data_IF_960431750017
#
_entry.id   IF_960431750017
#
_cell.length_a   1.000
_cell.length_b   1.000
_cell.length_c   1.000
_cell.angle_alpha   90.00
_cell.angle_beta   90.00
_cell.angle_gamma   90.00
#
_symmetry.space_group_name_H-M   'P 1'
#
loop_
_entity.id
_entity.type
_entity.pdbx_description
1 polymer ?
#
# COMPACT_ATOMS: atom_id res chain seq x y z
N UNK A 1 -28.24 5.89 -0.46
CA UNK A 1 -27.02 4.62 -0.80
C UNK A 1 -28.04 3.13 -0.77
N UNK A 2 -28.01 2.28 -1.47
CA UNK A 2 -28.75 0.71 -1.70
C UNK A 2 -28.48 -0.15 -0.78
N UNK A 3 -29.08 -0.99 0.28
CA UNK A 3 -29.04 -1.94 0.55
C UNK A 3 -27.51 -2.89 -0.17
N UNK A 4 -27.79 -3.18 -0.89
CA UNK A 4 -26.18 -3.81 -2.04
C UNK A 4 -24.71 -2.95 -1.47
N UNK A 5 -24.55 -1.65 -1.67
CA UNK A 5 -24.19 -0.66 -1.56
C UNK A 5 -23.40 -0.83 0.26
N UNK A 6 -24.66 -0.72 1.19
CA UNK A 6 -23.91 -0.80 2.41
C UNK A 6 -23.45 -1.95 2.73
N UNK A 7 -23.79 -3.31 2.27
CA UNK A 7 -23.29 -4.52 2.65
C UNK A 7 -21.90 -4.66 2.04
N UNK A 8 -21.64 -3.95 1.02
CA UNK A 8 -20.15 -4.10 0.21
C UNK A 8 -19.41 -3.01 1.37
N UNK A 9 -19.91 -1.40 1.88
CA UNK A 9 -19.14 -0.93 2.43
C UNK A 9 -18.87 -1.42 3.76
N UNK A 10 -19.41 -2.54 4.49
CA UNK A 10 -19.67 -3.05 5.63
C UNK A 10 -18.38 -4.49 5.36
N UNK A 11 -18.40 -5.09 4.57
CA UNK A 11 -17.52 -6.03 4.13
C UNK A 11 -16.09 -5.55 3.88
N UNK A 12 -15.89 -4.41 3.23
CA UNK A 12 -14.74 -3.45 2.87
C UNK A 12 -13.96 -3.27 3.95
N UNK A 13 -15.25 -2.07 5.23
CA UNK A 13 -14.40 -2.30 6.23
C UNK A 13 -14.20 -3.24 7.69
N UNK A 14 -14.77 -4.68 7.33
CA UNK A 14 -14.16 -5.56 7.88
C UNK A 14 -13.01 -6.15 7.44
N UNK A 15 -12.99 -6.38 6.02
CA UNK A 15 -11.37 -6.56 5.64
C UNK A 15 -10.50 -5.60 5.99
N UNK A 16 -10.66 -4.14 6.20
CA UNK A 16 -9.60 -3.06 6.11
C UNK A 16 -9.34 -3.24 7.62
N UNK A 17 -10.03 -3.68 8.64
CA UNK A 17 -9.80 -3.86 10.03
C UNK A 17 -9.32 -5.34 10.40
N UNK A 18 -9.50 -5.96 9.33
CA UNK A 18 -8.78 -7.24 9.83
C UNK A 18 -7.29 -7.09 9.12
N UNK A 19 -7.02 -6.31 8.09
CA UNK A 19 -5.41 -6.71 7.41
C UNK A 19 -4.69 -5.42 8.55
N UNK A 20 -5.65 -4.43 8.67
CA UNK A 20 -4.67 -3.59 9.87
C UNK A 20 -4.19 -4.37 10.94
N UNK A 21 -4.51 -5.18 11.62
CA UNK A 21 -3.59 -6.03 12.64
C UNK A 21 -2.77 -7.13 11.96
N UNK A 22 -2.28 -7.36 11.15
CA UNK A 22 -1.74 -7.84 10.20
C UNK A 22 -0.55 -7.24 9.81
N UNK A 23 -0.77 -5.88 9.82
CA UNK A 23 0.27 -4.64 9.14
C UNK A 23 0.86 -4.43 10.26
N UNK A 24 0.03 -4.67 11.43
CA UNK A 24 0.82 -4.23 13.13
C UNK A 24 1.33 -5.25 13.54
N UNK A 25 1.88 -6.41 12.31
CA UNK A 25 2.86 -7.28 13.12
C UNK A 25 4.15 -7.76 11.95
N UNK A 26 3.68 -6.91 10.72
CA UNK A 26 4.99 -6.43 10.07
C UNK A 26 5.96 -5.48 10.64
N UNK A 27 6.64 -6.30 10.30
CA UNK A 27 8.47 -5.59 10.76
C UNK A 27 9.41 -5.28 9.33
N UNK A 28 9.58 -4.04 8.95
CA UNK A 28 10.63 -3.66 8.07
C UNK A 28 11.86 -4.54 8.45
N UNK A 29 12.68 -4.77 7.44
CA UNK A 29 13.74 -5.68 7.51
C UNK A 29 15.04 -4.60 7.26
N UNK A 30 15.76 -4.72 8.33
CA UNK A 30 17.01 -3.96 8.65
C UNK A 30 18.08 -3.66 7.18
N UNK A 31 18.71 -2.32 7.44
CA UNK A 31 19.13 -2.41 5.93
C UNK A 31 18.81 -1.45 4.79
N UNK A 32 17.08 -1.78 4.84
CA UNK A 32 16.42 -0.77 3.91
C UNK A 32 15.76 0.33 4.39
N UNK A 33 16.44 1.48 3.10
CA UNK A 33 16.10 2.88 2.80
C UNK A 33 14.57 2.86 2.45
N UNK A 34 13.38 3.60 3.27
CA UNK A 34 12.50 4.12 2.65
C UNK A 34 11.99 5.56 2.20
N UNK A 35 11.89 5.66 0.91
CA UNK A 35 10.90 6.59 0.60
C UNK A 35 9.94 6.68 -0.07
N UNK A 36 8.58 7.33 1.33
CA UNK A 36 7.33 7.08 1.52
C UNK A 36 6.74 8.79 0.25
N UNK A 37 5.73 8.42 -0.10
CA UNK A 37 4.27 9.40 -0.22
C UNK A 37 4.94 10.01 -1.66
N UNK A 38 5.90 10.08 -2.34
CA UNK A 38 6.51 10.39 -4.21
C UNK A 38 4.48 10.28 -4.95
N UNK A 39 4.97 11.17 -4.91
CA UNK A 39 3.44 11.73 -5.99
C UNK A 39 4.10 11.01 -7.59
N UNK A 40 3.39 10.00 -8.48
CA UNK A 40 3.67 9.65 -9.68
C UNK A 40 2.75 10.77 -10.42
N UNK A 41 1.74 10.89 -10.16
CA UNK A 41 0.84 12.30 -10.74
C UNK A 41 0.88 13.37 -9.66
N UNK A 42 0.95 14.64 -10.15
CA UNK A 42 0.70 15.38 -9.26
C UNK A 42 -0.44 16.33 -9.30
N UNK A 43 -1.59 15.63 -8.54
CA UNK A 43 -2.95 16.03 -8.17
C UNK A 43 -3.29 15.92 -6.66
N UNK A 44 -2.59 15.83 -5.87
CA UNK A 44 -2.36 15.19 -4.72
C UNK A 44 -3.76 13.98 -4.21
N UNK A 45 -3.90 12.98 -5.25
CA UNK A 45 -4.57 11.91 -4.71
C UNK A 45 -4.30 11.29 -4.55
N UNK A 46 -4.76 10.96 -3.18
CA UNK A 46 -3.58 9.99 -2.01
C UNK A 46 -3.13 8.48 -2.94
N UNK A 47 -4.11 7.85 -3.92
CA UNK A 47 -4.24 6.99 -4.71
C UNK A 47 -2.97 6.71 -5.73
N UNK A 48 -2.24 7.94 -5.85
CA UNK A 48 -1.36 8.12 -6.77
C UNK A 48 -0.28 8.50 -6.43
N UNK A 49 0.08 8.30 -4.46
CA UNK A 49 1.25 8.14 -4.08
C UNK A 49 1.70 6.80 -4.42
N UNK A 50 3.48 6.58 -4.44
CA UNK A 50 3.69 5.98 -4.28
C UNK A 50 5.47 5.26 -3.36
N UNK A 51 5.71 4.24 -2.63
CA UNK A 51 6.92 4.31 -2.01
C UNK A 51 8.29 3.41 -2.73
N UNK A 52 9.34 3.95 -2.49
CA UNK A 52 10.71 2.95 -3.00
C UNK A 52 11.05 2.79 -1.60
N UNK A 53 11.14 1.55 -2.21
CA UNK A 53 12.48 0.66 -0.86
C UNK A 53 13.78 -0.19 -1.51
N UNK A 54 15.02 0.23 -0.68
CA UNK A 54 16.11 0.64 -1.42
C UNK A 54 16.86 0.12 -0.82
N UNK A 55 18.18 -0.73 -0.64
CA UNK A 55 18.95 -1.49 -0.21
C UNK A 55 20.08 -0.10 0.51
N UNK A 56 20.57 -0.26 1.83
CA UNK A 56 21.25 1.14 1.84
C UNK A 56 22.67 1.02 1.00
N UNK A 57 23.23 -0.37 0.90
CA UNK A 57 24.38 -0.59 0.82
C UNK A 57 24.83 -1.27 -0.69
N UNK A 58 24.15 -1.07 -1.43
CA UNK A 58 23.57 -1.50 -2.77
C UNK A 58 24.72 -0.15 -3.41
N UNK A 59 25.02 -0.92 -4.69
CA UNK A 59 26.10 -0.23 -5.49
C UNK A 59 25.44 -0.34 -6.85
N UNK A 60 25.44 0.52 -7.49
CA UNK A 60 25.12 0.85 -8.91
C UNK A 60 23.60 0.45 -9.09
N UNK A 61 23.00 0.06 -10.65
CA UNK A 61 21.78 -0.05 -10.54
C UNK A 61 21.25 -1.43 -10.58
N UNK A 62 20.24 -1.60 -9.54
CA UNK A 62 19.29 -3.03 -9.18
C UNK A 62 18.19 -2.94 -10.22
N UNK A 63 18.09 -4.63 -10.32
CA UNK A 63 16.69 -4.85 -11.01
C UNK A 63 15.49 -4.12 -10.23
N UNK A 64 14.50 -3.52 -11.20
CA UNK A 64 13.29 -3.07 -10.58
C UNK A 64 12.51 -3.80 -10.47
N UNK A 65 11.56 -4.14 -8.76
CA UNK A 65 10.39 -4.63 -8.88
C UNK A 65 9.14 -3.97 -8.46
N UNK A 66 8.33 -3.68 -9.23
CA UNK A 66 7.43 -3.03 -9.12
C UNK A 66 5.72 -4.25 -8.25
N UNK A 67 5.56 -3.77 -7.60
CA UNK A 67 4.47 -3.91 -6.08
C UNK A 67 3.43 -3.66 -6.48
N UNK A 68 2.39 -4.22 -7.13
CA UNK A 68 0.73 -3.82 -7.42
C UNK A 68 0.02 -4.36 -6.25
N UNK A 69 -0.49 -3.60 -5.12
CA UNK A 69 -1.62 -4.50 -4.20
C UNK A 69 -2.96 -5.06 -4.64
N UNK A 70 -3.18 -6.09 -4.45
CA UNK A 70 -4.39 -6.42 -4.21
C UNK A 70 -5.89 -5.83 -3.51
N UNK A 71 -7.02 -5.98 -3.36
CA UNK A 71 -8.11 -5.49 -2.87
C UNK A 71 -9.49 -5.24 -3.61
N UNK A 72 -9.18 -5.61 -4.91
CA UNK A 72 -10.65 -6.16 -5.89
C UNK A 72 -11.11 -4.72 -6.41
N UNK A 73 -10.27 -3.85 -6.40
CA UNK A 73 -10.29 -2.22 -7.26
C UNK A 73 -11.03 -1.40 -6.11
N UNK A 74 -11.65 -2.03 -4.74
CA UNK A 74 -12.30 -1.59 -4.11
C UNK A 74 -12.19 -0.83 -2.86
N UNK A 75 -10.67 -1.24 -2.41
CA UNK A 75 -10.11 -1.10 -1.04
C UNK A 75 -8.88 -1.12 -1.18
N UNK A 76 -8.08 -0.88 -0.29
CA UNK A 76 -6.45 -1.08 -0.33
C UNK A 76 -5.80 0.60 -0.70
N UNK A 77 -4.57 0.60 0.11
CA UNK A 77 -3.60 1.67 -0.99
C UNK A 77 -2.35 1.37 -0.81
N UNK A 78 -1.00 1.96 -0.62
CA UNK A 78 0.05 1.30 -0.74
C UNK A 78 0.71 0.36 0.24
N UNK A 79 0.06 1.41 1.79
CA UNK A 79 0.07 0.66 2.85
C UNK A 79 -0.35 -0.61 3.29
N UNK A 80 -1.88 -1.18 2.64
CA UNK A 80 -2.38 -2.20 2.38
C UNK A 80 -1.54 -3.36 2.21
N UNK A 81 -0.09 -3.70 2.63
CA UNK A 81 0.15 -5.10 2.52
C UNK A 81 -0.21 -5.86 3.62
#
# INVERSE_FOLDING_TARGET
MSIKQFLVYKMLKRWEKRDLKTLAKQEIPDGIKEFSGIPYVDDGHRGHLLDIYYPENAAGKLPLIIDIHGGGFLYGYKESR
#
